data_IF_925746519006
#
_entry.id   IF_925746519006
#
_cell.length_a   1.000
_cell.length_b   1.000
_cell.length_c   1.000
_cell.angle_alpha   90.00
_cell.angle_beta   90.00
_cell.angle_gamma   90.00
#
_symmetry.space_group_name_H-M   'P 1'
#
loop_
_entity.id
_entity.type
_entity.pdbx_description
1 polymer ?
#
# COMPACT_ATOMS: atom_id res chain seq x y z
N UNK A 1 -45.71 9.94 5.02
CA UNK A 1 -46.25 8.68 4.82
C UNK A 1 -45.14 7.64 4.78
N UNK A 2 -44.37 6.88 5.84
CA UNK A 2 -43.70 5.95 5.75
C UNK A 2 -43.48 5.30 7.50
N UNK A 3 -44.86 4.98 7.52
CA UNK A 3 -44.79 4.34 9.24
C UNK A 3 -45.83 3.07 9.02
N UNK A 4 -46.27 2.50 7.61
CA UNK A 4 -47.62 1.49 7.63
C UNK A 4 -47.39 0.24 7.02
N UNK A 5 -45.90 -0.19 6.52
CA UNK A 5 -45.68 -1.01 5.26
C UNK A 5 -45.11 -2.47 6.25
N UNK A 6 -44.90 -2.21 7.52
CA UNK A 6 -44.04 -2.91 8.07
C UNK A 6 -44.93 -4.04 9.08
N UNK A 7 -45.88 -4.33 9.22
CA UNK A 7 -46.70 -5.01 9.95
C UNK A 7 -47.95 -6.31 9.48
N UNK A 8 -47.29 -6.64 8.21
CA UNK A 8 -48.43 -7.91 7.74
C UNK A 8 -47.35 -7.97 6.52
N UNK A 9 -46.61 -9.29 7.02
CA UNK A 9 -45.89 -10.37 6.32
C UNK A 9 -45.73 -11.52 7.14
N UNK A 10 -45.99 -11.81 8.30
CA UNK A 10 -45.61 -13.36 9.22
C UNK A 10 -47.38 -13.64 9.23
N UNK A 11 -47.34 -14.54 8.21
CA UNK A 11 -48.47 -15.61 8.09
C UNK A 11 -48.33 -16.59 6.83
N UNK A 12 -48.45 -18.05 7.41
CA UNK A 12 -48.83 -19.01 5.99
C UNK A 12 -47.51 -19.75 5.34
N UNK A 13 -47.06 -20.46 5.90
CA UNK A 13 -46.58 -22.06 5.45
C UNK A 13 -45.96 -22.36 4.21
N UNK A 14 -45.60 -23.54 3.69
CA UNK A 14 -44.98 -24.76 4.92
C UNK A 14 -43.75 -25.30 4.58
N UNK A 15 -43.78 -26.51 5.16
CA UNK A 15 -42.13 -27.10 5.45
C UNK A 15 -42.03 -28.03 4.60
N UNK A 16 -40.80 -29.03 4.89
CA UNK A 16 -39.68 -29.52 3.58
C UNK A 16 -40.60 -30.95 3.21
N UNK A 17 -40.09 -31.04 1.80
CA UNK A 17 -40.81 -32.50 1.39
C UNK A 17 -39.52 -33.26 0.68
N UNK A 18 -38.70 -34.53 1.01
CA UNK A 18 -38.42 -35.25 -0.14
C UNK A 18 -36.99 -34.88 -0.67
N UNK A 19 -36.23 -35.25 -0.26
CA UNK A 19 -35.27 -35.43 -1.38
C UNK A 19 -35.48 -36.13 -2.80
N UNK A 20 -35.25 -35.70 -3.77
CA UNK A 20 -35.11 -36.71 -4.62
C UNK A 20 -33.42 -36.78 -5.62
N UNK A 21 -33.28 -37.72 -5.35
CA UNK A 21 -31.50 -38.40 -5.95
C UNK A 21 -31.54 -37.71 -7.97
N UNK A 22 -30.60 -37.11 -8.18
CA UNK A 22 -30.39 -36.66 -9.41
C UNK A 22 -29.42 -38.16 -9.72
N UNK A 23 -29.28 -38.51 -11.08
CA UNK A 23 -28.13 -39.93 -11.64
C UNK A 23 -26.93 -38.59 -12.28
N UNK A 24 -25.84 -39.52 -11.64
CA UNK A 24 -24.78 -38.96 -12.71
C UNK A 24 -24.40 -39.29 -14.01
N UNK A 25 -24.12 -38.12 -14.56
CA UNK A 25 -23.29 -38.57 -15.99
C UNK A 25 -21.93 -39.05 -15.73
N UNK A 26 -21.27 -39.63 -17.07
CA UNK A 26 -20.25 -39.78 -17.18
C UNK A 26 -19.10 -38.77 -17.35
N UNK A 27 -18.04 -38.64 -17.14
CA UNK A 27 -16.92 -38.61 -17.56
C UNK A 27 -16.01 -38.31 -18.45
N UNK A 28 -16.46 -37.77 -19.71
CA UNK A 28 -15.15 -38.45 -20.98
C UNK A 28 -14.04 -37.61 -20.71
N UNK A 29 -13.09 -38.43 -21.04
CA UNK A 29 -11.46 -38.22 -21.36
C UNK A 29 -11.20 -37.51 -22.46
N UNK A 30 -10.91 -36.47 -23.12
CA UNK A 30 -10.22 -36.25 -24.14
C UNK A 30 -8.96 -36.48 -24.14
N UNK A 31 -8.41 -37.44 -25.26
CA UNK A 31 -7.24 -37.46 -25.48
C UNK A 31 -6.83 -36.75 -26.19
N UNK A 32 -5.21 -36.57 -26.30
CA UNK A 32 -4.72 -35.83 -27.69
C UNK A 32 -4.25 -36.85 -28.46
N UNK A 33 -4.41 -36.39 -29.69
CA UNK A 33 -3.38 -37.10 -30.65
C UNK A 33 -4.00 -35.97 -32.25
N UNK A 34 -2.49 -35.35 -32.38
CA UNK A 34 -2.03 -35.30 -34.18
C UNK A 34 -1.41 -34.70 -34.10
N UNK A 35 0.23 -35.13 -34.17
CA UNK A 35 0.86 -35.17 -34.88
C UNK A 35 1.51 -34.30 -36.08
N UNK A 36 3.32 -34.90 -35.84
CA UNK A 36 3.92 -34.23 -36.36
C UNK A 36 4.37 -34.20 -37.97
N UNK A 37 4.14 -32.76 -38.34
CA UNK A 37 4.61 -32.48 -39.82
C UNK A 37 4.84 -31.60 -39.94
N UNK A 38 5.82 -30.62 -40.19
CA UNK A 38 6.68 -30.33 -41.11
C UNK A 38 8.09 -29.13 -40.68
N UNK A 39 9.31 -29.77 -40.63
CA UNK A 39 10.20 -29.55 -41.00
C UNK A 39 10.80 -29.31 -42.08
N UNK A 40 11.52 -28.88 -42.69
CA UNK A 40 12.53 -28.48 -43.62
C UNK A 40 12.14 -27.58 -44.96
N UNK A 41 12.84 -26.10 -44.80
CA UNK A 41 13.23 -25.30 -46.00
C UNK A 41 13.16 -24.26 -45.08
N UNK A 42 14.93 -23.80 -45.21
CA UNK A 42 15.94 -23.29 -46.30
C UNK A 42 17.45 -22.84 -45.55
N UNK A 43 18.42 -23.48 -45.68
CA UNK A 43 19.51 -23.17 -44.68
C UNK A 43 20.84 -22.89 -45.96
N UNK A 44 21.59 -21.76 -45.32
CA UNK A 44 22.50 -21.97 -46.41
C UNK A 44 22.52 -20.41 -47.37
N UNK A 45 23.82 -19.43 -47.15
CA UNK A 45 24.86 -19.36 -46.41
C UNK A 45 25.31 -17.75 -46.79
N UNK A 46 25.59 -16.61 -45.87
CA UNK A 46 26.85 -15.62 -45.90
C UNK A 46 27.50 -15.78 -44.82
N UNK A 47 28.70 -15.41 -44.65
CA UNK A 47 29.70 -15.66 -43.74
C UNK A 47 30.29 -14.14 -43.17
N UNK A 48 30.25 -14.22 -41.61
CA UNK A 48 31.56 -12.98 -41.00
C UNK A 48 31.49 -11.57 -41.23
N UNK A 49 32.18 -11.24 -40.57
CA UNK A 49 33.10 -9.94 -39.68
C UNK A 49 31.56 -8.72 -39.78
N UNK A 50 31.81 -8.17 -38.36
CA UNK A 50 32.54 -7.53 -37.49
C UNK A 50 31.93 -7.95 -35.64
N UNK A 51 32.54 -7.92 -35.03
CA UNK A 51 32.56 -7.53 -33.11
C UNK A 51 32.56 -5.73 -32.89
N UNK A 52 31.71 -5.41 -32.17
CA UNK A 52 32.16 -4.13 -31.33
C UNK A 52 31.55 -3.52 -31.68
N UNK A 53 29.88 -2.84 -31.76
CA UNK A 53 29.70 -1.65 -31.85
C UNK A 53 27.95 -1.92 -30.79
N UNK A 54 28.07 -2.15 -29.54
CA UNK A 54 26.74 -1.71 -28.68
C UNK A 54 27.20 -1.37 -27.24
N UNK A 55 28.85 -1.61 -26.81
CA UNK A 55 29.05 -1.03 -25.72
C UNK A 55 29.27 0.55 -25.39
N UNK A 56 29.70 1.26 -26.72
CA UNK A 56 29.80 2.70 -26.96
C UNK A 56 28.71 3.78 -26.49
N UNK A 57 27.53 3.72 -26.37
CA UNK A 57 26.61 4.49 -26.16
C UNK A 57 26.71 4.98 -25.10
N UNK A 58 26.90 4.01 -23.89
CA UNK A 58 26.52 4.15 -22.18
C UNK A 58 27.55 5.05 -21.61
N UNK A 59 28.78 4.29 -22.25
CA UNK A 59 29.94 5.19 -21.50
C UNK A 59 30.28 6.33 -22.00
N UNK A 60 29.35 7.30 -23.18
CA UNK A 60 29.88 8.12 -23.24
C UNK A 60 29.19 9.51 -22.78
N UNK A 61 27.73 8.54 -22.21
CA UNK A 61 26.93 9.77 -21.68
C UNK A 61 27.66 9.77 -19.67
N UNK A 62 28.46 8.48 -19.11
CA UNK A 62 29.06 8.70 -18.61
C UNK A 62 30.53 9.60 -18.34
N UNK A 63 31.26 9.37 -19.45
CA UNK A 63 32.52 10.62 -19.66
C UNK A 63 32.03 12.13 -19.68
N UNK A 64 30.73 12.55 -20.65
CA UNK A 64 30.39 14.00 -20.37
C UNK A 64 30.42 14.65 -19.03
N UNK A 65 30.07 13.98 -18.00
CA UNK A 65 29.67 14.73 -16.76
C UNK A 65 30.79 14.54 -15.47
N UNK A 66 32.27 13.93 -15.66
CA UNK A 66 33.07 14.02 -14.57
C UNK A 66 34.08 15.06 -15.18
N UNK A 67 34.23 16.32 -14.42
CA UNK A 67 34.97 16.83 -14.96
C UNK A 67 36.67 16.26 -14.22
N UNK A 68 37.86 16.02 -14.47
CA UNK A 68 38.86 15.79 -14.68
C UNK A 68 39.54 15.43 -13.30
N UNK A 69 40.13 14.15 -14.01
CA UNK A 69 41.28 13.99 -12.55
C UNK A 69 42.60 14.63 -12.25
N UNK A 70 41.79 15.13 -10.56
CA UNK A 70 43.46 15.87 -10.31
C UNK A 70 43.72 14.69 -9.14
N UNK A 71 44.74 14.23 -9.76
CA UNK A 71 46.07 13.76 -8.50
C UNK A 71 45.78 13.13 -7.34
N UNK A 72 46.55 11.44 -7.62
CA UNK A 72 46.57 11.25 -6.10
C UNK A 72 47.19 12.00 -4.82
N UNK A 73 45.82 12.05 -3.75
CA UNK A 73 45.78 12.16 -2.54
C UNK A 73 45.73 11.01 -1.76
N UNK A 74 46.53 10.30 -1.17
CA UNK A 74 45.95 9.60 0.32
C UNK A 74 45.42 10.27 1.24
N UNK A 75 44.17 10.01 1.27
CA UNK A 75 43.00 11.01 2.26
C UNK A 75 43.54 10.50 3.57
N UNK A 76 43.80 11.07 4.24
CA UNK A 76 43.30 10.45 5.78
C UNK A 76 42.01 10.46 6.54
N UNK A 77 41.42 9.42 7.39
CA UNK A 77 40.26 8.97 7.88
C UNK A 77 40.06 9.75 8.67
N UNK A 78 38.64 10.92 8.76
CA UNK A 78 38.24 11.56 9.87
C UNK A 78 38.36 13.28 9.26
N UNK A 79 38.63 13.48 8.41
CA UNK A 79 38.54 15.15 7.59
C UNK A 79 36.59 15.89 7.04
N UNK A 80 36.08 16.84 7.72
CA UNK A 80 35.40 17.38 7.45
C UNK A 80 35.27 17.96 6.59
N UNK A 81 34.79 18.38 4.89
CA UNK A 81 35.26 18.76 3.98
C UNK A 81 33.62 19.85 3.25
N UNK A 82 34.52 20.88 3.32
CA UNK A 82 33.69 21.77 3.00
C UNK A 82 32.94 22.75 1.11
N UNK A 83 31.86 22.11 1.38
CA UNK A 83 31.54 22.52 -0.41
C UNK A 83 31.17 23.55 -1.05
N UNK A 84 31.72 24.19 -1.86
CA UNK A 84 31.62 25.55 -2.53
C UNK A 84 30.19 26.31 -1.94
N UNK A 85 28.83 25.08 -1.48
CA UNK A 85 27.56 26.29 -1.27
C UNK A 85 27.82 25.73 0.42
N UNK A 86 28.92 25.98 0.58
CA UNK A 86 29.59 25.99 2.37
C UNK A 86 28.75 25.04 3.02
N UNK A 87 28.16 24.18 2.96
CA UNK A 87 27.63 23.09 3.43
C UNK A 87 28.74 22.09 3.82
N UNK A 88 29.14 21.16 5.22
CA UNK A 88 30.32 20.56 5.31
C UNK A 88 29.33 19.08 4.96
N UNK A 89 30.32 18.29 4.37
CA UNK A 89 30.31 16.67 4.41
C UNK A 89 31.02 16.17 5.22
N UNK A 90 30.22 14.96 5.48
CA UNK A 90 30.70 14.19 6.90
C UNK A 90 30.86 13.26 6.41
N UNK A 91 31.82 12.42 6.60
CA UNK A 91 32.45 10.97 6.09
C UNK A 91 31.52 9.87 6.71
N UNK A 92 31.31 9.04 5.81
CA UNK A 92 30.54 7.51 5.94
C UNK A 92 31.06 7.26 7.39
N UNK A 93 32.79 6.85 7.64
CA UNK A 93 33.10 6.69 8.81
C UNK A 93 32.20 7.63 10.24
N UNK A 94 32.57 8.51 9.79
CA UNK A 94 31.65 9.65 11.24
C UNK A 94 30.43 8.88 11.22
N UNK A 95 29.65 8.82 10.43
CA UNK A 95 28.57 8.24 10.60
C UNK A 95 28.12 6.90 11.07
N UNK A 96 29.31 6.08 11.17
CA UNK A 96 29.14 4.85 11.41
C UNK A 96 29.65 4.64 12.83
N UNK A 97 30.06 5.55 13.68
CA UNK A 97 29.80 5.65 15.16
C UNK A 97 28.76 5.82 15.81
N UNK A 98 28.18 6.60 15.05
CA UNK A 98 26.53 6.94 15.52
C UNK A 98 25.87 5.17 15.54
N UNK A 99 26.18 4.69 16.45
CA UNK A 99 25.31 3.44 15.80
C UNK A 99 24.50 2.44 16.86
N UNK A 100 24.57 3.40 18.25
CA UNK A 100 24.11 2.82 19.42
C UNK A 100 21.94 3.55 19.87
N UNK A 101 21.60 3.38 20.75
CA UNK A 101 20.74 3.51 21.43
C UNK A 101 20.65 4.84 21.66
N UNK A 102 21.58 5.33 22.44
CA UNK A 102 21.52 6.52 22.81
C UNK A 102 22.54 7.64 21.62
N UNK A 103 23.15 7.31 20.41
CA UNK A 103 23.30 7.78 19.30
C UNK A 103 23.27 6.86 18.12
N UNK A 104 22.27 7.62 17.53
CA UNK A 104 22.00 6.92 16.21
C UNK A 104 21.82 7.84 15.06
N UNK A 105 22.56 8.10 14.50
CA UNK A 105 22.05 8.22 13.08
C UNK A 105 22.02 7.40 11.96
N UNK A 106 21.80 7.64 10.76
CA UNK A 106 20.85 6.99 9.14
C UNK A 106 21.32 7.71 8.19
N UNK A 107 21.56 7.14 7.04
CA UNK A 107 21.88 7.74 5.98
C UNK A 107 20.53 7.77 5.12
N UNK A 108 19.83 8.66 4.72
CA UNK A 108 18.43 8.71 3.63
C UNK A 108 18.97 9.50 2.49
N UNK A 109 18.86 8.92 1.33
CA UNK A 109 19.44 9.36 -0.01
C UNK A 109 20.19 10.55 0.31
N UNK A 110 21.29 10.02 0.94
CA UNK A 110 22.43 10.80 1.10
C UNK A 110 22.69 12.11 1.73
N UNK A 111 21.66 12.32 2.61
CA UNK A 111 21.71 13.13 3.89
C UNK A 111 21.87 12.05 5.29
N UNK A 112 22.28 12.64 6.54
CA UNK A 112 22.03 12.40 7.53
C UNK A 112 21.46 12.72 8.58
N UNK A 113 20.67 12.06 9.16
CA UNK A 113 19.67 12.20 10.04
C UNK A 113 20.24 11.41 11.54
N UNK A 114 19.96 12.57 12.55
CA UNK A 114 19.67 12.43 14.13
C UNK A 114 18.95 11.70 14.21
N UNK A 115 18.33 10.77 14.59
CA UNK A 115 17.01 9.92 14.82
C UNK A 115 17.10 9.32 16.10
N UNK A 116 17.90 9.76 17.39
CA UNK A 116 18.21 9.38 18.35
C UNK A 116 17.30 9.14 19.38
N UNK A 117 16.44 10.58 19.31
CA UNK A 117 14.92 11.23 20.45
C UNK A 117 13.93 10.50 19.74
N UNK A 118 14.02 10.12 18.45
CA UNK A 118 12.28 9.54 17.24
C UNK A 118 13.00 8.15 17.21
N UNK A 119 13.34 7.57 17.88
CA UNK A 119 13.55 6.24 17.69
C UNK A 119 12.41 5.49 18.68
N UNK A 120 11.96 5.97 19.36
CA UNK A 120 10.92 5.35 20.15
C UNK A 120 9.74 6.09 20.24
N UNK A 121 9.93 7.35 19.40
CA UNK A 121 8.22 7.60 18.89
C UNK A 121 8.23 7.37 17.55
N UNK A 122 8.63 6.69 17.03
CA UNK A 122 8.77 5.40 15.85
C UNK A 122 7.93 4.35 15.30
N UNK A 123 6.86 4.92 14.91
CA UNK A 123 5.74 4.11 14.65
C UNK A 123 6.40 2.60 14.19
N UNK A 124 7.03 1.98 13.62
CA UNK A 124 7.72 0.89 13.16
C UNK A 124 8.71 0.14 14.29
N UNK A 125 8.61 1.12 15.38
CA UNK A 125 9.60 0.47 16.72
C UNK A 125 10.90 1.23 16.81
N UNK A 126 11.64 1.40 17.84
CA UNK A 126 13.09 1.52 17.60
C UNK A 126 13.98 0.71 16.84
N UNK A 127 13.49 -0.43 16.94
CA UNK A 127 14.51 -1.92 16.75
C UNK A 127 15.13 -2.19 15.30
N UNK A 128 13.99 -1.89 14.00
CA UNK A 128 14.55 -1.50 12.83
C UNK A 128 15.37 -0.04 12.52
N UNK A 129 15.33 1.11 13.08
CA UNK A 129 16.65 2.07 13.17
C UNK A 129 17.50 1.29 13.83
N UNK A 130 17.35 1.10 15.01
CA UNK A 130 18.92 0.54 15.77
C UNK A 130 19.37 -0.51 14.63
N UNK A 131 18.55 -1.40 13.99
CA UNK A 131 19.07 -2.35 12.76
C UNK A 131 19.72 -2.05 11.85
N UNK A 132 19.55 -0.66 11.32
CA UNK A 132 20.35 0.78 10.23
C UNK A 132 20.98 1.92 11.19
N UNK A 133 21.60 1.80 12.14
CA UNK A 133 22.06 2.62 12.81
C UNK A 133 23.87 2.88 12.39
N UNK A 134 24.09 3.96 11.75
CA UNK A 134 25.16 3.70 11.37
C UNK A 134 25.77 3.74 9.75
N UNK A 135 24.35 3.48 9.17
CA UNK A 135 24.12 3.05 7.54
C UNK A 135 23.32 4.11 6.61
N UNK A 136 23.76 3.31 5.83
CA UNK A 136 22.49 3.96 4.31
C UNK A 136 21.41 3.30 4.13
N UNK A 137 19.99 3.54 5.14
CA UNK A 137 18.35 3.00 4.96
C UNK A 137 17.96 3.54 3.77
N UNK A 138 18.13 4.38 3.10
CA UNK A 138 17.89 4.68 1.59
C UNK A 138 16.77 3.38 1.00
N UNK A 139 17.37 2.88 0.89
CA UNK A 139 16.71 0.97 0.33
C UNK A 139 15.32 0.94 1.20
N UNK A 140 15.62 0.84 2.41
CA UNK A 140 14.27 0.49 3.12
C UNK A 140 13.44 1.28 3.22
N UNK A 141 14.31 2.57 3.76
CA UNK A 141 13.25 4.17 4.09
C UNK A 141 12.30 4.50 2.78
N UNK A 142 12.61 4.30 1.56
CA UNK A 142 11.95 4.71 0.12
C UNK A 142 10.59 4.17 0.06
N UNK A 143 10.60 2.46 0.29
CA UNK A 143 9.40 2.05 -0.27
C UNK A 143 8.28 2.35 1.28
N UNK A 144 8.93 2.62 2.27
CA UNK A 144 8.05 2.58 3.20
C UNK A 144 7.51 3.97 3.65
N UNK A 145 8.14 4.93 3.19
CA UNK A 145 7.73 6.31 4.03
C UNK A 145 7.05 7.41 2.86
N UNK A 146 6.44 8.03 3.25
CA UNK A 146 6.24 9.19 2.42
C UNK A 146 7.23 10.70 2.47
N UNK A 147 7.85 11.11 0.90
CA UNK A 147 8.92 11.77 0.97
C UNK A 147 8.79 13.08 2.11
N UNK A 148 8.06 13.05 2.69
CA UNK A 148 7.79 14.61 3.76
C UNK A 148 7.75 13.76 4.99
N UNK A 149 8.62 12.35 5.11
CA UNK A 149 8.06 11.81 6.75
C UNK A 149 9.34 12.51 7.16
N UNK A 150 10.77 12.90 6.63
CA UNK A 150 11.71 13.89 7.49
C UNK A 150 11.36 14.87 7.69
N UNK A 151 10.07 15.72 6.89
CA UNK A 151 9.99 16.57 8.07
C UNK A 151 9.20 16.56 9.69
N UNK A 152 9.25 15.47 10.27
CA UNK A 152 8.58 15.50 11.46
C UNK A 152 9.84 15.35 12.42
N UNK A 153 11.03 15.44 11.73
CA UNK A 153 12.59 15.55 12.51
C UNK A 153 12.63 17.12 12.53
N UNK A 154 13.08 17.78 13.87
CA UNK A 154 13.46 19.01 14.03
C UNK A 154 14.32 18.85 13.26
N UNK A 155 14.63 20.37 13.51
CA UNK A 155 15.83 21.17 11.87
C UNK A 155 16.99 20.70 12.58
N UNK A 156 17.38 20.81 14.34
CA UNK A 156 18.63 20.34 15.02
C UNK A 156 19.27 18.71 14.29
N UNK A 157 18.26 17.89 14.26
CA UNK A 157 17.84 16.54 13.59
C UNK A 157 18.71 16.34 12.20
N UNK A 158 18.39 17.06 11.69
CA UNK A 158 18.76 17.26 9.70
C UNK A 158 20.20 17.79 10.15
N UNK A 159 21.15 17.02 10.19
CA UNK A 159 22.90 16.79 10.71
C UNK A 159 23.51 17.23 9.13
N UNK A 160 22.80 16.79 7.99
CA UNK A 160 24.06 17.09 6.52
C UNK A 160 24.31 15.79 5.88
N UNK A 161 24.82 16.33 4.84
CA UNK A 161 24.71 15.44 3.58
C UNK A 161 26.19 14.60 3.98
N UNK A 162 26.04 13.51 3.77
CA UNK A 162 27.43 12.47 3.48
C UNK A 162 27.92 12.98 2.67
N UNK A 163 29.51 12.69 2.84
CA UNK A 163 30.51 12.52 1.64
C UNK A 163 30.27 11.49 0.49
N UNK A 164 29.95 11.29 -0.70
CA UNK A 164 29.85 10.14 -1.39
C UNK A 164 30.97 9.31 -1.80
N UNK A 165 32.18 10.29 -1.59
CA UNK A 165 33.50 9.19 -1.95
C UNK A 165 33.87 8.93 -0.72
N UNK A 166 33.14 8.85 0.48
CA UNK A 166 33.64 7.86 1.63
C UNK A 166 32.51 7.06 1.54
N UNK A 167 31.23 6.78 1.20
CA UNK A 167 30.36 5.72 0.99
C UNK A 167 31.12 3.96 0.30
N UNK A 168 30.22 3.06 0.93
CA UNK A 168 31.61 2.01 0.29
C UNK A 168 30.22 1.75 -0.54
N UNK A 169 31.44 1.65 -2.07
CA UNK A 169 30.89 0.72 -3.39
C UNK A 169 29.63 -0.20 -3.08
N UNK A 170 28.43 0.01 -3.91
CA UNK A 170 27.80 -0.32 -3.37
C UNK A 170 27.97 -1.85 -3.91
N UNK A 171 28.02 -2.99 -2.71
CA UNK A 171 28.48 -3.93 -3.15
C UNK A 171 27.12 -4.86 -4.38
N UNK A 172 27.83 -5.27 -5.29
CA UNK A 172 26.77 -6.11 -6.21
C UNK A 172 26.36 -7.24 -5.44
N UNK A 173 25.32 -7.05 -5.07
CA UNK A 173 25.02 -8.39 -3.68
C UNK A 173 24.25 -9.37 -5.05
N UNK A 174 24.54 -10.56 -5.39
CA UNK A 174 23.96 -11.40 -6.30
C UNK A 174 22.26 -11.17 -6.14
N UNK A 175 21.20 -11.33 -7.21
CA UNK A 175 20.05 -11.63 -6.83
C UNK A 175 19.96 -12.73 -6.11
N UNK A 176 18.85 -12.35 -4.80
CA UNK A 176 18.62 -14.23 -4.64
C UNK A 176 17.84 -15.10 -5.18
N UNK A 177 16.94 -16.08 -5.25
CA UNK A 177 16.37 -16.76 -5.64
C UNK A 177 14.98 -16.50 -6.50
N UNK A 178 14.52 -15.74 -4.67
CA UNK A 178 13.18 -15.24 -5.09
C UNK A 178 13.52 -13.92 -6.26
N UNK A 179 14.65 -13.05 -6.00
CA UNK A 179 14.25 -11.99 -6.79
C UNK A 179 14.34 -12.00 -8.06
N UNK A 180 15.09 -13.42 -8.36
CA UNK A 180 15.52 -14.01 -10.15
C UNK A 180 13.88 -14.29 -10.58
N UNK A 181 13.41 -15.33 -9.80
CA UNK A 181 11.75 -15.89 -9.88
C UNK A 181 10.57 -14.72 -10.56
N UNK A 182 11.12 -13.75 -9.46
CA UNK A 182 10.45 -12.71 -9.30
C UNK A 182 10.26 -11.58 -10.93
N UNK A 183 11.73 -11.70 -11.28
CA UNK A 183 12.32 -11.12 -11.94
C UNK A 183 11.46 -11.58 -13.32
N UNK A 184 11.95 -13.06 -13.51
CA UNK A 184 11.49 -13.88 -14.48
C UNK A 184 9.77 -14.00 -14.15
N UNK A 185 9.07 -13.73 -13.63
CA UNK A 185 7.70 -13.45 -13.39
C UNK A 185 7.04 -12.35 -14.14
N UNK A 186 8.16 -11.27 -13.52
CA UNK A 186 7.40 -9.46 -14.18
C UNK A 186 7.92 -9.84 -15.77
N UNK A 187 8.83 -10.35 -15.95
CA UNK A 187 9.15 -10.81 -17.60
C UNK A 187 7.78 -11.47 -18.53
N UNK A 188 7.35 -12.27 -18.01
CA UNK A 188 6.15 -13.03 -18.18
C UNK A 188 4.96 -12.75 -18.06
N UNK A 189 4.83 -11.56 -17.05
CA UNK A 189 3.02 -11.39 -16.62
C UNK A 189 2.38 -10.56 -18.06
N UNK A 190 1.44 -10.74 -18.40
CA UNK A 190 0.79 -10.50 -19.53
C UNK A 190 0.31 -9.22 -19.49
N UNK A 191 -0.40 -8.09 -20.44
CA UNK A 191 -0.49 -7.28 -20.39
C UNK A 191 -1.91 -6.51 -19.99
N UNK A 192 -2.25 -5.55 -19.21
CA UNK A 192 -3.64 -5.67 -18.52
C UNK A 192 -4.61 -5.89 -19.83
N UNK A 193 -4.45 -5.69 -20.62
CA UNK A 193 -5.70 -6.00 -21.67
C UNK A 193 -6.14 -7.70 -21.94
N UNK A 194 -4.87 -8.50 -21.21
CA UNK A 194 -5.22 -9.94 -21.48
C UNK A 194 -5.48 -10.46 -19.83
N UNK A 195 -5.41 -9.32 -19.28
CA UNK A 195 -6.27 -9.98 -17.69
C UNK A 195 -7.51 -9.90 -17.86
N UNK A 196 -8.20 -11.08 -17.70
CA UNK A 196 -10.13 -11.33 -18.05
C UNK A 196 -10.37 -11.22 -16.89
N UNK A 197 -10.16 -11.53 -15.69
CA UNK A 197 -10.91 -11.68 -14.52
C UNK A 197 -10.41 -10.64 -13.25
N UNK A 198 -10.42 -10.09 -12.69
CA UNK A 198 -9.56 -9.72 -10.96
C UNK A 198 -8.64 -10.06 -10.32
N UNK A 199 -9.35 -11.69 -10.48
CA UNK A 199 -8.38 -12.30 -9.96
C UNK A 199 -7.01 -12.40 -10.48
N UNK A 200 -6.80 -12.53 -11.82
CA UNK A 200 -5.77 -12.65 -12.44
C UNK A 200 -4.84 -11.56 -12.19
N UNK A 201 -4.92 -10.45 -11.82
CA UNK A 201 -4.27 -9.08 -11.02
C UNK A 201 -3.74 -10.05 -9.77
N UNK A 202 -4.65 -10.43 -9.07
CA UNK A 202 -4.30 -10.97 -7.66
C UNK A 202 -3.22 -12.03 -7.65
N UNK A 203 -3.20 -13.10 -8.63
CA UNK A 203 -2.05 -14.79 -9.02
C UNK A 203 -1.60 -13.92 -9.37
N UNK A 204 -0.84 -12.70 -10.42
CA UNK A 204 0.17 -12.24 -10.85
C UNK A 204 0.96 -11.30 -9.64
N UNK A 205 -0.14 -10.62 -9.04
CA UNK A 205 0.53 -9.98 -7.94
C UNK A 205 1.36 -10.64 -6.92
N UNK A 206 1.05 -12.35 -6.29
CA UNK A 206 1.46 -12.90 -5.72
C UNK A 206 3.25 -13.74 -6.30
N UNK A 207 2.97 -12.82 -7.61
CA UNK A 207 4.11 -13.54 -8.47
C UNK A 207 5.46 -12.92 -8.29
N UNK A 208 4.89 -11.23 -8.26
CA UNK A 208 5.54 -10.24 -8.81
C UNK A 208 6.08 -9.17 -7.72
N UNK A 209 5.58 -10.01 -6.72
CA UNK A 209 5.83 -8.57 -5.37
C UNK A 209 6.27 -9.11 -4.79
N UNK A 210 7.10 -8.38 -3.72
CA UNK A 210 7.83 -9.22 -2.79
C UNK A 210 7.44 -9.65 -2.10
N UNK A 211 7.67 -11.04 -0.72
CA UNK A 211 6.79 -11.46 0.41
C UNK A 211 6.26 -10.80 1.43
N UNK A 212 6.78 -9.38 1.45
CA UNK A 212 6.39 -8.32 2.46
C UNK A 212 5.35 -7.65 1.95
N UNK A 213 5.11 -6.89 0.95
CA UNK A 213 4.33 -6.23 -0.34
C UNK A 213 3.17 -7.38 -0.26
N UNK A 214 3.40 -8.95 -0.93
CA UNK A 214 2.32 -9.63 -1.05
C UNK A 214 1.45 -9.90 0.07
N UNK A 215 2.05 -10.44 1.49
CA UNK A 215 2.03 -10.75 2.84
C UNK A 215 0.65 -9.58 3.56
N UNK A 216 1.35 -8.45 3.66
CA UNK A 216 0.81 -7.25 3.99
C UNK A 216 -0.68 -6.72 3.18
N UNK A 217 -0.54 -7.21 1.59
CA UNK A 217 -1.89 -6.62 0.98
C UNK A 217 -2.66 -7.94 1.37
N UNK A 218 -2.59 -9.30 1.01
CA UNK A 218 -3.37 -10.02 1.47
C UNK A 218 -3.84 -10.10 2.38
N UNK A 219 -3.13 -10.13 3.33
CA UNK A 219 -3.07 -10.57 4.92
C UNK A 219 -5.03 -9.52 5.72
N UNK A 220 -5.47 -11.07 6.65
CA UNK A 220 -6.78 -10.77 7.32
C UNK A 220 -6.69 -10.83 8.94
N UNK A 221 -7.27 -10.48 9.55
CA UNK A 221 -7.42 -10.64 11.24
C UNK A 221 -7.34 -12.35 10.96
N UNK A 222 -6.02 -12.79 12.12
CA UNK A 222 -6.33 -14.28 12.57
C UNK A 222 -6.88 -15.47 11.54
N UNK A 223 -7.60 -15.92 10.99
CA UNK A 223 -8.03 -17.13 10.54
C UNK A 223 -7.76 -16.70 8.98
N UNK A 224 -8.32 -15.70 8.33
CA UNK A 224 -8.68 -14.75 7.32
C UNK A 224 -10.43 -14.77 6.91
N UNK A 225 -10.91 -15.74 7.78
CA UNK A 225 -12.54 -15.89 7.75
C UNK A 225 -13.84 -15.15 6.79
N UNK A 226 -12.93 -13.69 7.65
CA UNK A 226 -14.18 -12.52 7.01
C UNK A 226 -13.64 -12.23 5.64
N UNK A 227 -12.62 -12.32 5.40
CA UNK A 227 -12.10 -12.17 4.34
C UNK A 227 -12.66 -13.17 3.01
N UNK A 228 -12.48 -14.17 3.48
CA UNK A 228 -13.42 -15.36 2.47
C UNK A 228 -14.50 -14.97 2.26
N UNK A 229 -15.74 -14.88 3.35
CA UNK A 229 -16.62 -14.86 3.39
C UNK A 229 -17.55 -13.41 3.14
N UNK A 230 -16.74 -12.54 2.83
CA UNK A 230 -17.40 -11.05 2.44
C UNK A 230 -17.20 -11.14 0.57
N UNK A 231 -16.26 -12.15 0.30
CA UNK A 231 -16.56 -13.10 -1.10
C UNK A 231 -17.48 -13.50 -1.21
N UNK A 232 -17.07 -14.76 -0.50
CA UNK A 232 -18.39 -15.86 -0.92
C UNK A 232 -20.29 -15.61 -0.45
N UNK A 233 -20.28 -15.02 0.25
CA UNK A 233 -21.39 -13.92 0.25
C UNK A 233 -21.98 -13.95 -0.75
N UNK A 234 -21.65 -13.46 -1.79
CA UNK A 234 -22.56 -12.80 -2.73
C UNK A 234 -22.80 -14.17 -3.78
N UNK A 235 -22.00 -15.67 -3.42
CA UNK A 235 -22.69 -16.96 -4.64
C UNK A 235 -23.67 -16.95 -3.47
N UNK A 236 -24.72 -16.71 -2.55
CA UNK A 236 -25.94 -17.00 -1.85
C UNK A 236 -26.94 -16.46 -3.06
N UNK A 237 -26.37 -14.93 -3.54
CA UNK A 237 -27.60 -14.30 -4.01
C UNK A 237 -27.84 -14.67 -6.11
N UNK A 238 -28.99 -15.06 -6.58
CA UNK A 238 -29.10 -14.97 -7.45
C UNK A 238 -29.58 -13.95 -8.42
N UNK A 239 -29.32 -14.35 -9.92
CA UNK A 239 -30.43 -12.76 -10.24
C UNK A 239 -31.42 -13.46 -11.12
N UNK A 240 -32.33 -12.81 -11.04
CA UNK A 240 -33.81 -12.92 -11.73
C UNK A 240 -33.98 -12.05 -12.79
N UNK A 241 -33.01 -12.39 -14.41
CA UNK A 241 -33.02 -11.77 -15.40
C UNK A 241 -34.30 -11.61 -15.70
N UNK A 242 -34.55 -10.04 -16.26
CA UNK A 242 -36.34 -9.88 -17.07
C UNK A 242 -36.04 -10.13 -18.33
N UNK A 243 -36.04 -11.05 -18.98
CA UNK A 243 -36.63 -11.69 -20.37
C UNK A 243 -37.31 -10.63 -21.38
N UNK A 244 -36.79 -10.52 -22.95
CA UNK A 244 -38.32 -9.60 -23.75
C UNK A 244 -37.71 -8.20 -23.05
N UNK A 245 -36.71 -7.65 -23.12
CA UNK A 245 -36.95 -5.83 -22.52
C UNK A 245 -35.62 -5.53 -23.35
N UNK A 246 -36.24 -4.58 -24.01
CA UNK A 246 -35.03 -3.83 -24.85
C UNK A 246 -33.76 -3.36 -24.24
N UNK A 247 -32.39 -4.11 -24.65
CA UNK A 247 -31.55 -4.07 -23.67
C UNK A 247 -30.70 -2.99 -24.85
N UNK A 248 -30.89 -2.37 -25.51
CA UNK A 248 -29.77 -2.11 -26.94
C UNK A 248 -29.43 -0.73 -26.15
N UNK A 249 -29.65 0.15 -25.28
CA UNK A 249 -29.39 0.86 -24.25
C UNK A 249 -29.13 0.67 -22.74
N UNK A 250 -27.98 0.86 -22.49
CA UNK A 250 -27.89 1.30 -21.11
C UNK A 250 -26.66 1.76 -20.04
N UNK A 251 -26.75 1.84 -18.71
CA UNK A 251 -25.33 2.82 -18.45
C UNK A 251 -25.24 2.20 -16.71
N UNK A 252 -23.60 2.11 -16.85
CA UNK A 252 -23.42 2.34 -15.25
C UNK A 252 -22.95 3.51 -14.87
N UNK A 253 -23.32 4.60 -15.29
CA UNK A 253 -22.74 5.72 -14.56
C UNK A 253 -24.09 6.10 -13.67
N UNK A 254 -23.09 6.70 -12.43
CA UNK A 254 -24.05 6.81 -11.45
C UNK A 254 -24.01 7.99 -10.52
N UNK A 255 -24.60 8.46 -9.86
CA UNK A 255 -24.02 9.28 -8.43
C UNK A 255 -23.82 8.91 -7.44
N UNK A 256 -22.64 9.34 -6.01
CA UNK A 256 -22.94 9.72 -4.94
C UNK A 256 -22.53 10.35 -4.45
N UNK A 257 -23.24 10.90 -3.38
CA UNK A 257 -23.13 12.38 -2.60
C UNK A 257 -22.89 13.72 -3.45
N UNK A 258 -23.34 13.91 -5.12
CA UNK A 258 -23.19 14.57 -6.01
C UNK A 258 -21.94 14.06 -6.39
N UNK A 259 -20.78 13.35 -6.84
CA UNK A 259 -20.02 12.91 -6.76
C UNK A 259 -20.47 11.94 -7.94
N UNK A 260 -20.18 12.47 -9.57
CA UNK A 260 -20.56 11.81 -10.97
C UNK A 260 -19.22 10.61 -10.94
N UNK A 261 -19.78 9.61 -10.75
CA UNK A 261 -18.54 8.43 -11.46
C UNK A 261 -19.26 7.52 -12.87
N UNK A 262 -18.27 7.16 -13.75
CA UNK A 262 -18.63 6.27 -14.88
C UNK A 262 -19.28 5.08 -14.52
N UNK A 263 -18.77 4.47 -13.27
CA UNK A 263 -19.15 2.60 -12.31
C UNK A 263 -19.41 3.00 -10.94
N UNK A 264 -20.22 1.94 -11.38
CA UNK A 264 -20.79 2.19 -9.46
C UNK A 264 -19.90 1.17 -8.66
N UNK A 265 -18.85 2.19 -9.09
CA UNK A 265 -17.43 1.32 -7.53
C UNK A 265 -16.59 2.21 -7.56
N UNK A 266 -16.15 2.47 -6.54
CA UNK A 266 -14.94 3.26 -6.11
C UNK A 266 -13.51 2.79 -5.92
N UNK A 267 -12.69 3.49 -5.74
CA UNK A 267 -10.90 2.58 -5.26
C UNK A 267 -11.17 2.99 -3.75
N UNK A 268 -11.51 2.12 -3.24
CA UNK A 268 -11.51 2.05 -1.50
C UNK A 268 -10.05 2.65 -0.99
N UNK A 269 -10.03 3.51 0.46
CA UNK A 269 -8.51 3.91 0.97
C UNK A 269 -8.06 2.53 0.93
N UNK A 270 -6.67 2.17 0.87
CA UNK A 270 -5.83 1.44 1.06
C UNK A 270 -4.24 2.20 1.06
N UNK A 271 -3.69 1.95 2.31
CA UNK A 271 -2.32 2.50 2.72
C UNK A 271 -0.99 1.66 1.43
N UNK A 272 -0.16 2.36 1.82
CA UNK A 272 1.38 1.74 1.57
C UNK A 272 1.40 1.38 -0.09
N UNK A 273 0.64 1.82 -0.86
CA UNK A 273 0.59 1.50 -2.47
C UNK A 273 1.84 1.33 -2.84
N UNK A 274 2.79 1.69 -2.52
CA UNK A 274 4.48 1.54 -2.89
C UNK A 274 5.20 0.90 -2.25
N UNK A 275 4.86 0.12 -1.66
CA UNK A 275 5.36 -1.58 -1.70
C UNK A 275 4.86 -2.57 -2.77
N UNK A 276 3.69 -1.87 -3.83
CA UNK A 276 3.15 -3.03 -4.64
C UNK A 276 3.75 -2.24 -5.94
N UNK A 277 4.19 -0.68 -5.69
CA UNK A 277 4.17 -0.28 -7.56
C UNK A 277 5.03 0.98 -6.90
N UNK A 278 6.42 1.45 -7.03
CA UNK A 278 7.15 2.67 -6.86
C UNK A 278 6.36 4.03 -6.90
N UNK A 279 5.43 4.28 -7.89
CA UNK A 279 4.73 5.31 -8.17
C UNK A 279 3.42 5.55 -6.82
N UNK A 280 3.60 4.41 -6.60
CA UNK A 280 2.16 4.60 -4.59
C UNK A 280 1.22 4.63 -5.84
N UNK A 281 0.62 5.99 -4.50
CA UNK A 281 -1.23 6.51 -5.01
C UNK A 281 -1.34 7.33 -5.64
N UNK A 282 -0.32 7.84 -6.77
CA UNK A 282 -0.36 8.58 -7.89
C UNK A 282 -0.99 7.86 -8.67
N UNK A 283 -0.58 6.67 -8.73
CA UNK A 283 -1.07 5.76 -9.93
C UNK A 283 -2.74 5.19 -9.35
N UNK A 284 -2.81 5.32 -8.84
CA UNK A 284 -4.41 4.96 -7.76
C UNK A 284 -5.45 5.95 -8.68
N UNK A 285 -4.90 7.26 -8.48
CA UNK A 285 -5.19 8.83 -8.84
C UNK A 285 -5.72 8.82 -9.91
N UNK A 286 -4.52 8.61 -11.15
CA UNK A 286 -4.39 8.82 -12.35
C UNK A 286 -5.20 7.82 -13.23
N UNK A 287 -5.60 6.48 -12.43
CA UNK A 287 -6.27 5.46 -13.10
C UNK A 287 -7.86 5.89 -12.77
N UNK A 288 -8.04 6.21 -11.51
CA UNK A 288 -9.48 6.83 -11.62
C UNK A 288 -9.93 7.60 -11.71
N UNK A 289 -8.73 9.15 -12.55
CA UNK A 289 -9.02 9.98 -13.16
C UNK A 289 -9.11 9.57 -14.70
N UNK A 290 -8.66 8.60 -15.37
CA UNK A 290 -8.86 7.75 -16.42
C UNK A 290 -10.27 7.04 -16.85
N UNK A 291 -10.34 6.23 -15.88
CA UNK A 291 -11.54 5.85 -16.00
C UNK A 291 -13.32 6.36 -15.53
N UNK A 292 -12.52 7.86 -14.82
CA UNK A 292 -13.63 8.78 -14.28
C UNK A 292 -14.41 7.85 -13.38
N UNK A 293 -13.84 7.22 -12.38
CA UNK A 293 -13.88 6.39 -11.23
C UNK A 293 -13.76 7.53 -10.22
N UNK A 294 -14.73 7.66 -8.58
CA UNK A 294 -13.72 8.03 -7.82
C UNK A 294 -12.83 7.28 -6.68
N UNK A 295 -12.11 8.18 -6.17
CA UNK A 295 -10.92 7.41 -5.65
C UNK A 295 -11.58 7.79 -4.05
N UNK A 296 -11.08 7.40 -3.03
CA UNK A 296 -11.01 7.06 -1.32
C UNK A 296 -8.99 7.29 -1.17
N UNK A 297 -8.89 7.70 -0.44
CA UNK A 297 -7.23 8.57 -0.23
C UNK A 297 -7.34 7.68 0.99
N UNK A 298 -6.23 7.16 1.19
CA UNK A 298 -5.67 6.96 2.85
C UNK A 298 -4.94 7.65 3.90
N UNK A 299 -5.38 8.00 4.80
CA UNK A 299 -4.83 9.21 5.65
C UNK A 299 -3.48 8.29 5.95
N UNK A 300 -2.88 6.87 5.66
CA UNK A 300 -1.92 5.97 5.40
C UNK A 300 -1.16 6.06 4.04
N UNK A 301 -1.35 7.11 2.98
CA UNK A 301 -0.98 6.79 1.81
C UNK A 301 0.75 6.99 1.78
N UNK A 302 1.40 6.42 1.34
CA UNK A 302 2.59 6.06 0.95
C UNK A 302 3.51 7.37 -0.09
N UNK A 303 2.35 8.25 -0.42
CA UNK A 303 2.94 9.35 -1.20
C UNK A 303 1.80 10.11 -0.59
N UNK A 304 2.60 11.65 -0.53
CA UNK A 304 2.25 12.74 0.48
C UNK A 304 0.86 13.01 -0.22
N UNK A 305 -0.02 13.79 0.81
CA UNK A 305 -1.43 14.38 0.08
C UNK A 305 -1.65 15.70 -0.78
N UNK A 306 -0.44 16.49 -0.94
CA UNK A 306 0.02 17.17 -1.88
C UNK A 306 0.17 16.69 -3.18
N UNK A 307 1.12 15.62 -3.30
CA UNK A 307 1.22 14.71 -4.80
C UNK A 307 0.02 13.92 -5.47
N UNK A 308 -0.87 13.63 -4.56
CA UNK A 308 -1.42 12.53 -4.77
C UNK A 308 -2.63 13.48 -5.44
N UNK A 309 -2.54 15.02 -4.49
CA UNK A 309 -3.97 16.15 -5.38
C UNK A 309 -3.65 16.41 -6.23
N UNK A 310 -2.36 16.85 -6.70
CA UNK A 310 -1.59 17.55 -7.82
C UNK A 310 -1.84 16.78 -8.84
N UNK A 311 -1.94 15.21 -8.96
CA UNK A 311 -1.80 14.00 -9.61
C UNK A 311 -3.41 13.91 -10.50
N UNK A 312 -4.22 14.65 -9.82
CA UNK A 312 -5.90 14.37 -10.19
C UNK A 312 -5.67 15.22 -11.41
N UNK A 313 -7.11 14.74 -12.57
CA UNK A 313 -7.42 15.17 -13.48
C UNK A 313 -8.67 16.33 -12.74
N UNK A 314 -9.04 17.95 -13.81
CA UNK A 314 -9.70 18.40 -13.33
C UNK A 314 -11.32 18.31 -12.91
N UNK A 315 -11.53 17.97 -11.89
CA UNK A 315 -12.59 17.93 -11.47
C UNK A 315 -12.57 16.32 -10.96
N UNK A 316 -11.65 15.71 -11.04
CA UNK A 316 -11.82 14.16 -10.29
C UNK A 316 -11.91 13.96 -8.89
N UNK A 317 -13.60 13.64 -9.08
CA UNK A 317 -13.84 13.33 -7.70
C UNK A 317 -12.74 12.43 -6.62
N UNK A 318 -12.27 12.68 -5.79
CA UNK A 318 -11.79 11.80 -4.13
C UNK A 318 -12.20 12.40 -3.03
N UNK A 319 -12.05 11.27 -2.26
CA UNK A 319 -12.63 10.73 -0.87
C UNK A 319 -11.84 10.97 0.05
N UNK A 320 -10.98 11.36 0.83
CA UNK A 320 -10.23 11.15 1.44
C UNK A 320 -10.32 10.72 3.12
N UNK A 321 -9.82 9.48 3.42
CA UNK A 321 -10.46 8.80 5.02
C UNK A 321 -9.27 9.17 5.54
N UNK A 322 -9.62 9.47 6.83
CA UNK A 322 -9.33 10.10 8.68
C UNK A 322 -8.86 8.45 9.34
N UNK A 323 -8.41 8.91 9.95
CA UNK A 323 -8.31 8.42 11.26
C UNK A 323 -8.35 9.58 12.38
N UNK A 324 -9.00 9.60 13.51
CA UNK A 324 -8.67 10.86 14.40
C UNK A 324 -7.56 10.32 15.00
N UNK A 325 -6.73 11.00 15.14
CA UNK A 325 -5.21 10.61 16.18
C UNK A 325 -5.54 11.10 17.63
N UNK A 326 -5.50 10.63 18.67
CA UNK A 326 -5.24 10.78 19.49
C UNK A 326 -4.66 12.45 20.58
N UNK A 327 -3.87 12.75 19.63
CA UNK A 327 -3.55 14.43 19.09
C UNK A 327 -4.83 14.80 18.24
N UNK A 328 -5.86 15.47 18.81
CA UNK A 328 -7.11 16.27 17.87
C UNK A 328 -6.58 17.69 17.25
N UNK A 329 -5.14 18.18 17.63
CA UNK A 329 -5.27 19.46 16.93
C UNK A 329 -4.16 18.89 15.55
N UNK A 330 -3.47 17.83 15.65
CA UNK A 330 -3.33 16.97 14.58
C UNK A 330 -3.96 16.92 13.17
N UNK A 331 -5.10 16.05 14.19
CA UNK A 331 -6.26 16.30 13.00
C UNK A 331 -7.35 17.15 12.37
N UNK A 332 -7.40 18.60 13.15
CA UNK A 332 -7.87 19.31 12.90
C UNK A 332 -6.95 19.80 11.50
N UNK A 333 -5.72 19.89 11.91
CA UNK A 333 -4.44 20.71 10.63
C UNK A 333 -4.85 19.76 9.40
N UNK A 334 -4.82 18.30 9.91
CA UNK A 334 -5.62 17.39 8.75
C UNK A 334 -6.76 17.73 7.78
N UNK A 335 -7.62 17.90 8.47
CA UNK A 335 -8.82 18.50 8.20
C UNK A 335 -9.23 19.55 7.36
N UNK A 336 -8.60 20.28 7.88
CA UNK A 336 -8.22 21.87 7.24
C UNK A 336 -7.06 21.76 5.65
N UNK A 337 -6.04 21.01 5.95
CA UNK A 337 -5.60 20.75 4.95
C UNK A 337 -5.92 19.78 3.89
N UNK A 338 -6.93 18.39 3.76
CA UNK A 338 -7.82 17.76 3.26
C UNK A 338 -9.00 18.86 2.28
N UNK A 339 -9.61 19.66 3.77
CA UNK A 339 -10.55 20.89 3.02
C UNK A 339 -10.08 21.67 1.48
N UNK A 340 -8.80 22.50 2.10
CA UNK A 340 -8.09 23.25 1.17
C UNK A 340 -7.74 22.51 0.27
N UNK A 341 -7.43 21.54 -0.08
CA UNK A 341 -6.84 20.86 -1.67
C UNK A 341 -8.27 20.48 -2.41
N UNK A 342 -9.16 20.41 -1.74
CA UNK A 342 -10.49 20.29 -2.57
C UNK A 342 -11.14 18.57 -2.61
N UNK A 343 -11.01 17.93 -1.22
CA UNK A 343 -11.23 16.44 -1.36
C UNK A 343 -12.71 16.84 -1.41
N UNK A 344 -13.77 15.96 -2.08
CA UNK A 344 -15.22 16.09 -2.25
C UNK A 344 -16.19 15.29 -0.84
N UNK A 345 -15.17 14.73 0.26
CA UNK A 345 -15.41 14.10 0.99
C UNK A 345 -14.98 13.46 2.52
N UNK A 346 -14.98 13.04 3.74
CA UNK A 346 -14.44 12.66 4.56
C UNK A 346 -14.55 11.42 4.94
N UNK A 347 -13.89 10.49 4.70
CA UNK A 347 -14.32 9.06 5.31
C UNK A 347 -13.80 8.70 6.64
N UNK A 348 -14.76 8.87 7.48
CA UNK A 348 -13.87 8.75 9.06
C UNK A 348 -14.51 7.22 9.22
N UNK A 349 -13.16 6.57 9.65
CA UNK A 349 -12.98 4.99 9.95
C UNK A 349 -12.69 4.81 11.29
N UNK A 350 -14.00 4.07 11.53
CA UNK A 350 -14.24 3.88 12.87
C UNK A 350 -14.28 2.01 13.78
N UNK A 351 -13.61 1.13 13.12
CA UNK A 351 -13.59 0.22 13.10
C UNK A 351 -11.87 -0.20 13.60
N UNK A 352 -11.83 1.16 14.71
CA UNK A 352 -10.33 1.15 15.25
C UNK A 352 -9.95 0.72 16.54
N UNK A 353 -11.23 0.46 17.18
CA UNK A 353 -11.04 0.18 18.41
C UNK A 353 -9.97 -0.88 18.82
N UNK A 354 -9.14 -2.29 18.14
CA UNK A 354 -8.31 -2.67 18.29
C UNK A 354 -7.23 -2.70 17.03
N UNK A 355 -6.36 -3.37 17.47
CA UNK A 355 -5.23 -3.74 16.01
C UNK A 355 -5.63 -4.87 15.69
N UNK A 356 -5.30 -5.08 14.18
CA UNK A 356 -5.39 -6.00 13.63
C UNK A 356 -4.51 -7.11 13.97
N UNK A 357 -5.14 -8.47 14.05
CA UNK A 357 -3.59 -9.64 14.27
C UNK A 357 -3.68 -10.04 12.67
N UNK A 358 -3.18 -9.76 11.99
CA UNK A 358 -2.30 -10.01 10.73
C UNK A 358 -2.03 -11.02 10.64
N UNK A 359 -2.12 -12.09 10.56
CA UNK A 359 -0.82 -13.19 11.07
C UNK A 359 0.15 -13.90 9.83
N UNK A 360 -0.37 -13.36 8.52
CA UNK A 360 0.83 -13.55 7.20
C UNK A 360 1.57 -12.07 7.26
N UNK A 361 1.00 -11.22 7.60
CA UNK A 361 1.87 -9.99 7.58
C UNK A 361 3.36 -10.35 8.99
N UNK A 362 2.47 -10.58 9.87
CA UNK A 362 3.64 -10.45 11.33
C UNK A 362 4.72 -11.92 10.82
N UNK A 363 4.51 -13.12 9.99
CA UNK A 363 5.05 -14.20 9.80
C UNK A 363 6.11 -13.63 8.66
N UNK A 364 5.06 -12.96 7.73
CA UNK A 364 6.61 -12.51 6.78
C UNK A 364 7.55 -11.10 6.81
N UNK A 365 7.88 -11.11 8.03
CA UNK A 365 9.05 -10.64 8.61
C UNK A 365 9.67 -11.07 9.72
N UNK A 366 9.04 -12.12 9.72
CA UNK A 366 10.19 -13.32 10.97
C UNK A 366 10.87 -14.07 10.02
N UNK A 367 10.73 -14.27 8.89
CA UNK A 367 11.65 -15.14 7.88
C UNK A 367 12.73 -14.28 7.32
N UNK A 368 12.45 -12.94 7.43
CA UNK A 368 13.71 -12.35 7.16
C UNK A 368 15.03 -12.28 8.32
N UNK A 369 16.03 -12.87 7.96
CA UNK A 369 16.89 -13.10 9.27
C UNK A 369 17.69 -12.16 9.17
N UNK A 370 17.85 -11.82 10.93
CA UNK A 370 19.29 -10.71 11.07
C UNK A 370 20.00 -10.83 10.46
N UNK A 371 20.51 -9.46 10.43
CA UNK A 371 22.02 -9.75 10.03
C UNK A 371 23.07 -10.29 10.80
N UNK A 372 24.03 -10.82 10.15
CA UNK A 372 25.02 -11.98 10.68
C UNK A 372 25.61 -11.25 11.86
N UNK A 373 25.60 -10.06 12.56
CA UNK A 373 26.48 -9.84 13.41
C UNK A 373 25.75 -8.88 15.01
N UNK A 374 24.80 -9.98 15.32
CA UNK A 374 23.71 -9.58 16.10
C UNK A 374 24.14 -10.83 17.15
N UNK A 375 25.38 -10.90 17.89
CA UNK A 375 25.61 -11.41 18.73
C UNK A 375 25.05 -10.57 19.65
N UNK A 376 24.26 -11.07 21.14
CA UNK A 376 23.91 -10.81 22.30
C UNK A 376 22.96 -9.53 22.30
N UNK A 377 22.52 -9.45 21.54
CA UNK A 377 20.91 -8.55 21.77
C UNK A 377 19.87 -9.13 22.07
N UNK A 378 19.37 -9.60 23.86
CA UNK A 378 18.20 -10.16 23.75
C UNK A 378 16.98 -9.81 22.87
N UNK A 379 16.58 -11.13 22.51
CA UNK A 379 15.34 -10.82 21.56
C UNK A 379 14.27 -10.91 21.84
N UNK A 380 13.26 -9.50 22.21
CA UNK A 380 12.51 -9.39 23.07
C UNK A 380 11.52 -8.36 22.14
N UNK A 381 10.98 -8.96 21.34
CA UNK A 381 9.56 -8.66 20.65
C UNK A 381 9.34 -9.55 19.36
N UNK A 382 8.37 -9.78 19.21
CA UNK A 382 7.38 -10.29 18.06
C UNK A 382 8.12 -9.41 16.82
N UNK A 383 8.57 -9.95 15.39
CA UNK A 383 8.86 -8.77 14.63
C UNK A 383 7.13 -8.03 14.74
N UNK A 384 6.93 -7.06 14.31
CA UNK A 384 6.03 -6.26 14.10
C UNK A 384 5.88 -6.29 12.23
N UNK A 385 4.63 -6.69 12.03
CA UNK A 385 4.31 -6.80 10.44
C UNK A 385 4.28 -4.71 10.07
N UNK A 386 3.99 -4.78 8.45
CA UNK A 386 4.17 -3.50 8.16
C UNK A 386 2.41 -2.87 8.92
N UNK A 387 1.53 -3.64 8.75
CA UNK A 387 0.14 -3.46 9.20
C UNK A 387 0.78 -2.49 11.21
N UNK A 388 1.60 -3.11 11.65
CA UNK A 388 1.85 -2.53 12.89
C UNK A 388 2.40 -1.24 12.75
N UNK A 389 3.38 -1.20 12.00
CA UNK A 389 4.29 0.05 11.68
C UNK A 389 3.58 1.19 11.14
N UNK A 390 2.23 1.38 10.68
CA UNK A 390 1.49 2.32 10.37
C UNK A 390 0.70 2.77 11.55
N UNK A 391 0.62 1.97 12.56
CA UNK A 391 -0.33 2.20 13.59
C UNK A 391 0.06 2.82 14.51
N UNK A 392 -1.06 2.65 15.41
CA UNK A 392 -0.67 3.50 17.41
C UNK A 392 -1.00 4.58 17.63
N UNK A 393 -0.82 5.56 16.66
CA UNK A 393 -1.50 7.31 16.48
C UNK A 393 -2.99 7.54 16.79
N UNK A 394 -3.64 6.62 16.22
CA UNK A 394 -5.02 6.49 15.98
C UNK A 394 -6.03 6.56 17.26
N UNK A 395 -6.72 6.94 17.82
CA UNK A 395 -7.63 6.86 18.86
C UNK A 395 -8.59 6.14 18.67
N UNK A 396 -8.53 4.87 20.04
CA UNK A 396 -9.23 3.53 20.20
C UNK A 396 -10.59 4.02 20.42
N UNK A 397 -10.79 5.39 21.36
CA UNK A 397 -11.98 5.17 22.09
C UNK A 397 -12.68 6.57 21.44
N UNK A 398 -13.27 5.79 20.12
CA UNK A 398 -14.18 7.07 19.12
C UNK A 398 -15.38 6.81 19.89
N UNK A 399 -15.81 8.27 19.65
CA UNK A 399 -17.76 7.78 20.25
C UNK A 399 -18.55 8.56 19.42
N UNK A 400 -19.52 9.26 19.54
CA UNK A 400 -20.62 9.73 18.21
C UNK A 400 -20.68 11.28 19.04
N UNK A 401 -19.46 11.51 19.73
CA UNK A 401 -18.98 13.04 19.75
C UNK A 401 -18.11 13.18 18.69
N UNK A 402 -17.18 12.69 18.05
CA UNK A 402 -16.38 12.68 17.02
C UNK A 402 -17.24 12.98 15.64
N UNK A 403 -18.02 12.72 15.49
CA UNK A 403 -18.92 13.28 14.17
C UNK A 403 -19.26 14.71 14.76
N UNK A 404 -18.97 15.44 15.37
CA UNK A 404 -19.47 16.36 15.49
C UNK A 404 -18.07 17.25 15.27
N UNK A 405 -17.13 16.99 16.14
CA UNK A 405 -15.54 17.29 16.36
C UNK A 405 -15.42 17.51 15.05
N UNK A 406 -15.85 16.24 13.92
CA UNK A 406 -15.24 16.34 12.53
C UNK A 406 -16.27 17.94 11.72
N UNK A 407 -17.50 17.59 12.16
CA UNK A 407 -18.41 18.54 11.55
C UNK A 407 -17.99 20.46 11.97
N UNK A 408 -17.43 20.75 13.04
CA UNK A 408 -17.08 21.71 13.85
C UNK A 408 -15.40 21.95 12.84
N UNK A 409 -14.61 21.20 12.41
CA UNK A 409 -13.17 21.84 11.45
C UNK A 409 -13.64 21.39 9.69
N UNK A 410 -14.15 21.22 9.44
CA UNK A 410 -14.97 21.14 7.86
C UNK A 410 -16.47 20.81 7.27
N UNK A 411 -16.20 21.47 6.31
CA UNK A 411 -18.08 21.81 5.93
C UNK A 411 -17.93 20.26 4.75
N UNK A 412 -16.81 19.80 4.76
CA UNK A 412 -17.50 18.30 3.63
C UNK A 412 -18.15 17.11 4.09
N UNK A 413 -18.77 16.62 3.15
CA UNK A 413 -19.58 15.34 3.72
C UNK A 413 -18.96 14.63 4.51
N UNK A 414 -19.60 13.85 5.23
CA UNK A 414 -19.01 12.77 6.41
C UNK A 414 -19.35 11.28 6.32
N UNK A 415 -18.88 10.14 5.82
CA UNK A 415 -18.85 8.81 5.11
C UNK A 415 -18.60 8.13 6.60
N UNK A 416 -19.47 7.78 7.40
CA UNK A 416 -18.64 6.82 8.08
C UNK A 416 -18.49 5.14 7.78
N UNK A 417 -17.41 5.01 7.79
CA UNK A 417 -16.39 3.44 7.19
C UNK A 417 -16.49 2.63 8.57
N UNK A 418 -16.89 1.49 8.32
CA UNK A 418 -16.38 0.00 9.43
C UNK A 418 -18.03 -0.28 10.40
N UNK A 419 -18.95 0.53 9.55
CA UNK A 419 -20.74 0.39 10.12
C UNK A 419 -20.89 -1.77 9.79
N UNK A 420 -21.50 -1.65 10.67
CA UNK A 420 -21.34 -3.75 11.00
C UNK A 420 -22.74 -4.35 11.15
N UNK A 421 -23.67 -3.81 11.64
CA UNK A 421 -24.90 -3.67 11.48
C UNK A 421 -25.74 -2.58 11.74
N UNK A 422 -27.23 -2.90 12.00
CA UNK A 422 -28.34 -2.48 10.87
C UNK A 422 -28.57 -0.75 12.23
N UNK A 423 -28.19 -1.08 13.31
CA UNK A 423 -28.66 -0.05 14.53
C UNK A 423 -27.54 1.14 14.32
N UNK A 424 -25.99 0.20 14.15
CA UNK A 424 -25.30 1.71 13.91
C UNK A 424 -25.64 2.34 12.69
N UNK A 425 -26.06 2.01 11.68
CA UNK A 425 -26.55 2.79 10.45
C UNK A 425 -27.75 3.66 10.53
N UNK A 426 -28.43 3.24 11.89
CA UNK A 426 -29.71 4.08 12.14
C UNK A 426 -29.45 5.11 13.33
N UNK A 427 -28.58 5.08 13.48
CA UNK A 427 -27.52 6.09 14.17
C UNK A 427 -26.52 6.77 13.51
N UNK A 428 -25.95 6.51 12.50
CA UNK A 428 -25.37 7.24 11.59
C UNK A 428 -26.06 8.19 10.94
N UNK A 429 -27.58 8.05 10.66
CA UNK A 429 -28.43 8.64 9.84
C UNK A 429 -28.99 9.83 10.93
N UNK A 430 -29.12 9.19 12.57
CA UNK A 430 -29.77 10.23 13.16
C UNK A 430 -28.54 10.98 13.78
N UNK A 431 -27.22 11.18 13.29
CA UNK A 431 -26.15 12.05 13.54
C UNK A 431 -26.04 12.89 12.41
N UNK A 432 -26.67 12.66 11.39
CA UNK A 432 -27.24 13.51 10.06
C UNK A 432 -25.73 13.27 8.97
N UNK A 433 -25.04 12.20 9.25
CA UNK A 433 -24.41 11.64 8.17
C UNK A 433 -24.07 11.39 6.54
N UNK A 434 -23.29 11.86 5.72
CA UNK A 434 -24.12 11.91 4.24
C UNK A 434 -24.30 10.58 4.11
N UNK A 435 -23.20 9.28 4.21
CA UNK A 435 -23.10 8.33 4.11
C UNK A 435 -22.49 7.19 4.89
N UNK A 436 -22.91 6.10 4.69
CA UNK A 436 -22.23 4.57 5.19
C UNK A 436 -21.53 3.64 4.57
N UNK A 437 -20.31 3.32 4.64
CA UNK A 437 -19.82 2.35 3.99
C UNK A 437 -19.97 1.05 5.18
N UNK A 438 -20.75 -0.16 4.50
CA UNK A 438 -20.63 -1.63 5.94
C UNK A 438 -19.72 -2.18 4.72
N UNK A 439 -18.85 -2.13 5.93
CA UNK A 439 -17.44 -3.04 6.07
C UNK A 439 -17.28 -3.53 7.14
N UNK A 440 -16.77 -4.81 7.17
CA UNK A 440 -16.03 -5.22 8.17
C UNK A 440 -14.49 -5.15 7.78
N UNK A 441 -13.49 -4.11 8.33
CA UNK A 441 -11.70 -4.30 7.95
C UNK A 441 -11.62 -5.20 8.75
N UNK A 442 -10.98 -5.94 8.75
CA UNK A 442 -10.19 -7.20 9.40
C UNK A 442 -9.53 -7.25 11.12
N UNK A 443 -10.12 -6.01 11.67
CA UNK A 443 -9.49 -5.61 13.12
C UNK A 443 -10.58 -6.53 14.10
N UNK A 444 -11.35 -6.96 14.44
CA UNK A 444 -12.03 -7.14 14.94
C UNK A 444 -12.14 -8.53 15.55
N UNK A 445 -11.26 -9.07 16.69
CA UNK A 445 -11.82 -9.91 17.35
C UNK A 445 -13.11 -10.34 17.94
N UNK A 446 -14.01 -11.04 17.86
CA UNK A 446 -15.13 -11.53 18.52
C UNK A 446 -14.23 -12.71 19.64
N UNK A 447 -14.33 -12.31 20.55
CA UNK A 447 -14.31 -13.14 22.01
C UNK A 447 -15.23 -14.41 21.79
N UNK A 448 -15.01 -15.32 21.19
CA UNK A 448 -15.78 -16.92 22.24
C UNK A 448 -16.87 -16.37 22.64
N UNK A 449 -17.78 -16.54 22.73
CA UNK A 449 -18.82 -16.41 23.86
C UNK A 449 -18.71 -17.62 24.42
N UNK A 450 -18.17 -17.75 25.45
CA UNK A 450 -18.16 -19.03 26.17
C UNK A 450 -19.89 -19.04 26.66
#
# INVERSE_FOLDING_TARGET
>A
MFRRALSQRIAAAPGPSSARAFPQLPRGRFSSTVSAASRAAYRQRSSAITAGVAATSIALAYYILTPIRADELVRAPGTTIEQPSGQKLISFEEVQKHNKADDCWVIINGKIYDVTDFMENHPGGPEIILANAGKDASKIFGPIHYPDALEMLDEDQHIGPVDPLTMPEPEEVEPTEEELEMEEARKAMPGAENMLLVQDFEDWAEKVLSGTAWNYYKSAADREKTADENQDAFSRYYFRPRILRDATTGSMETEFMGMKTSLPIFISPAAMAKLGNPLGEINLTKGAGACGIVQGISINASCSLDEIMQSRKENQPVMFQIYLNKDRAASITLLEKVTRLGADAIIFTVDTAWRSKRTRDVRAKAEVAPPPSSDGMKTSKSPLGVSAAISGYQDTNLTWKDIEFIRSHTNLPIIVKGVQCVEDVALCAEAGVQGVILVRFTRLHVPAAD
#
